data_IF_431034871221
#
_entry.id   IF_431034871221
#
_cell.length_a   1.000
_cell.length_b   1.000
_cell.length_c   1.000
_cell.angle_alpha   90.00
_cell.angle_beta   90.00
_cell.angle_gamma   90.00
#
_symmetry.space_group_name_H-M   'P 1'
#
loop_
_entity.id
_entity.type
_entity.pdbx_description
1 polymer ?
#
# COMPACT_ATOMS: atom_id res chain seq x y z
N UNK A 1 13.05 7.35 -10.32
CA UNK A 1 11.73 8.28 -9.74
C UNK A 1 12.11 9.49 -10.29
N UNK A 2 11.87 10.29 -11.52
CA UNK A 2 11.69 11.24 -11.96
C UNK A 2 11.08 12.62 -11.00
N UNK A 3 12.21 13.45 -10.65
CA UNK A 3 11.62 14.92 -9.90
C UNK A 3 10.90 15.97 -10.93
N UNK A 4 9.83 15.86 -10.94
CA UNK A 4 9.14 17.13 -12.18
C UNK A 4 8.76 18.36 -11.05
N UNK A 5 9.28 19.83 -11.55
CA UNK A 5 9.09 20.99 -11.04
C UNK A 5 7.53 21.67 -11.80
N UNK A 6 6.70 22.15 -11.22
CA UNK A 6 5.03 22.38 -11.40
C UNK A 6 5.28 23.50 -11.45
N UNK A 7 4.61 24.70 -11.82
CA UNK A 7 4.75 26.39 -11.67
C UNK A 7 3.40 26.45 -10.87
N UNK A 8 2.45 25.39 -10.34
CA UNK A 8 1.21 25.49 -10.09
C UNK A 8 0.87 24.01 -10.01
N UNK A 9 -0.22 24.56 -8.30
CA UNK A 9 -0.78 23.32 -7.67
C UNK A 9 -1.62 22.67 -8.89
N UNK A 10 -2.32 23.30 -9.73
CA UNK A 10 -3.49 22.76 -10.81
C UNK A 10 -2.83 22.13 -11.93
N UNK A 11 -1.22 22.52 -12.04
CA UNK A 11 -0.38 21.88 -13.33
C UNK A 11 -0.19 20.27 -12.64
N UNK A 12 0.09 20.43 -11.27
CA UNK A 12 0.59 19.37 -10.31
C UNK A 12 -0.84 18.14 -10.09
N UNK A 13 -1.96 18.82 -10.02
CA UNK A 13 -2.98 18.07 -9.92
C UNK A 13 -3.46 17.39 -11.49
N UNK A 14 -3.40 18.05 -12.56
CA UNK A 14 -3.37 17.57 -13.61
C UNK A 14 -2.53 16.56 -13.99
N UNK A 15 -0.96 16.61 -14.13
CA UNK A 15 -0.56 15.82 -13.93
C UNK A 15 -0.38 14.26 -13.17
N UNK A 16 -1.19 14.34 -12.07
CA UNK A 16 -1.35 13.14 -11.61
C UNK A 16 -2.14 12.18 -12.58
N UNK A 17 -2.84 12.76 -13.54
CA UNK A 17 -3.87 11.91 -14.24
C UNK A 17 -3.53 11.25 -15.87
N UNK A 18 -3.30 10.16 -16.13
CA UNK A 18 -3.16 10.46 -17.46
C UNK A 18 -4.37 9.78 -18.50
N UNK A 19 -4.69 10.98 -19.14
CA UNK A 19 -5.91 11.41 -19.76
C UNK A 19 -6.20 10.24 -21.10
N UNK A 20 -4.56 10.03 -21.15
CA UNK A 20 -4.49 9.04 -22.88
C UNK A 20 -3.71 7.67 -22.34
N UNK A 21 -3.87 6.66 -21.31
CA UNK A 21 -3.41 5.79 -21.19
C UNK A 21 -3.18 4.65 -22.78
N UNK A 22 -2.20 4.20 -23.16
CA UNK A 22 -1.80 3.38 -24.00
C UNK A 22 -1.30 2.06 -23.20
N UNK A 23 -1.08 0.85 -23.34
CA UNK A 23 -1.06 -0.46 -23.36
C UNK A 23 0.52 -0.36 -22.56
N UNK A 24 1.29 0.23 -22.99
CA UNK A 24 2.37 0.55 -21.98
C UNK A 24 1.97 1.05 -20.40
N UNK A 25 1.36 1.93 -20.55
CA UNK A 25 0.84 2.70 -19.30
C UNK A 25 0.59 1.40 -18.47
N UNK A 26 -0.36 0.64 -18.69
CA UNK A 26 -1.56 -0.77 -18.49
C UNK A 26 -0.60 -1.67 -17.84
N UNK A 27 0.35 -1.89 -18.78
CA UNK A 27 1.67 -3.00 -18.55
C UNK A 27 2.28 -2.59 -17.17
N UNK A 28 3.25 -0.88 -17.22
CA UNK A 28 3.68 -0.42 -15.91
C UNK A 28 3.28 -0.35 -14.58
N UNK A 29 2.07 -0.12 -14.92
CA UNK A 29 0.92 0.17 -13.67
C UNK A 29 0.33 -1.43 -12.89
N UNK A 30 0.32 -2.40 -13.76
CA UNK A 30 0.52 -3.55 -13.53
C UNK A 30 1.26 -4.03 -12.55
N UNK A 31 2.76 -4.04 -13.15
CA UNK A 31 4.06 -4.25 -12.33
C UNK A 31 4.15 -3.24 -11.36
N UNK A 32 3.88 -1.96 -11.08
CA UNK A 32 3.64 -1.12 -9.82
C UNK A 32 3.22 -1.78 -8.50
N UNK A 33 1.69 -2.54 -9.15
CA UNK A 33 0.95 -3.06 -8.22
C UNK A 33 1.06 -4.56 -8.19
N UNK A 34 2.09 -5.20 -8.77
CA UNK A 34 2.86 -6.37 -8.63
C UNK A 34 4.32 -6.50 -7.52
N UNK A 35 4.66 -5.17 -7.69
CA UNK A 35 6.11 -5.14 -6.90
C UNK A 35 5.36 -4.42 -4.77
N UNK A 36 4.43 -3.51 -5.39
CA UNK A 36 3.94 -2.97 -3.99
C UNK A 36 3.64 -4.16 -3.14
N UNK A 37 2.84 -5.48 -4.19
CA UNK A 37 2.30 -6.19 -2.84
C UNK A 37 2.90 -7.18 -2.90
N UNK A 38 4.35 -7.26 -3.46
CA UNK A 38 5.36 -8.37 -2.65
C UNK A 38 6.39 -7.34 -1.59
N UNK A 39 6.25 -5.82 -1.86
CA UNK A 39 7.04 -4.86 -0.48
C UNK A 39 6.14 -5.09 1.08
N UNK A 40 4.69 -5.18 0.88
CA UNK A 40 3.76 -5.02 1.51
C UNK A 40 2.93 -6.13 1.43
N UNK A 41 2.09 -7.25 1.85
CA UNK A 41 1.29 -8.01 1.35
C UNK A 41 0.70 -7.61 2.53
N UNK A 42 -0.17 -7.20 2.37
CA UNK A 42 -2.08 -6.55 2.75
C UNK A 42 -3.00 -7.76 2.01
N UNK A 43 -3.84 -8.37 3.24
CA UNK A 43 -4.81 -9.07 2.29
C UNK A 43 -6.06 -8.34 3.24
N UNK A 44 -6.64 -8.02 2.10
CA UNK A 44 -7.78 -7.38 2.39
C UNK A 44 -9.01 -9.09 2.10
N UNK A 45 -10.46 -8.41 3.35
CA UNK A 45 -11.39 -9.50 3.55
C UNK A 45 -12.27 -9.19 1.52
N UNK A 46 -12.29 -10.75 1.75
CA UNK A 46 -13.01 -11.04 -0.18
C UNK A 46 -14.39 -10.70 -0.16
N UNK A 47 -14.95 -9.47 -0.63
CA UNK A 47 -16.37 -9.38 -0.74
C UNK A 47 -16.87 -7.92 -1.05
N UNK A 48 -18.05 -7.35 -1.41
CA UNK A 48 -18.35 -6.41 -1.39
C UNK A 48 -19.11 -6.04 -0.27
N UNK A 49 -18.53 -4.69 0.28
CA UNK A 49 -19.20 -4.11 1.60
C UNK A 49 -19.83 -3.15 0.96
N UNK A 50 -20.91 -3.01 2.01
CA UNK A 50 -22.03 -1.94 1.72
C UNK A 50 -21.64 -0.94 3.08
N UNK A 51 -21.52 0.44 2.51
CA UNK A 51 -21.31 1.44 3.50
C UNK A 51 -22.24 2.85 3.52
N UNK A 52 -22.75 3.59 4.13
CA UNK A 52 -23.54 4.71 4.23
C UNK A 52 -22.68 6.14 3.28
N UNK A 53 -21.09 6.17 4.02
CA UNK A 53 -20.56 7.03 3.61
C UNK A 53 -19.03 6.86 3.30
N UNK A 54 -18.40 7.45 2.62
CA UNK A 54 -16.69 7.34 2.38
C UNK A 54 -16.06 7.17 3.84
N UNK A 55 -16.31 8.52 4.67
CA UNK A 55 -16.03 8.18 5.95
C UNK A 55 -16.03 7.04 6.72
N UNK A 56 -17.09 6.18 6.69
CA UNK A 56 -17.00 4.83 7.05
C UNK A 56 -16.53 4.12 6.28
N UNK A 57 -16.35 3.61 5.06
CA UNK A 57 -15.53 2.91 4.26
C UNK A 57 -14.15 3.17 4.56
N UNK A 58 -13.50 4.31 4.85
CA UNK A 58 -11.96 4.62 5.39
C UNK A 58 -11.58 4.46 6.43
N UNK A 59 -12.65 4.65 7.55
CA UNK A 59 -12.51 3.96 8.65
C UNK A 59 -12.06 2.03 8.88
N UNK A 60 -13.25 1.43 8.34
CA UNK A 60 -12.40 0.03 8.05
C UNK A 60 -11.44 -0.23 7.27
N UNK A 61 -11.35 0.79 6.30
CA UNK A 61 -9.82 0.15 5.85
C UNK A 61 -8.75 0.55 6.54
N UNK A 62 -8.93 1.25 7.39
CA UNK A 62 -7.79 2.24 8.50
C UNK A 62 -7.68 0.65 9.40
N UNK A 63 -8.91 0.13 10.27
CA UNK A 63 -9.11 -1.06 11.26
C UNK A 63 -8.03 -2.10 10.41
N UNK A 64 -8.49 -2.55 9.64
CA UNK A 64 -7.72 -3.47 8.23
C UNK A 64 -6.38 -3.47 8.30
N UNK A 65 -5.82 -1.96 8.20
CA UNK A 65 -4.19 -1.64 7.45
C UNK A 65 -3.72 -1.79 9.12
N UNK A 66 -4.15 -0.98 10.17
CA UNK A 66 -3.77 -1.22 11.70
C UNK A 66 -3.48 -2.82 11.75
N UNK A 67 -4.39 -3.64 12.01
CA UNK A 67 -4.98 -4.73 12.15
C UNK A 67 -3.32 -5.64 11.68
N UNK A 68 -3.07 -5.38 10.42
CA UNK A 68 -2.37 -5.96 9.59
C UNK A 68 -0.56 -5.37 10.27
N UNK A 69 -0.63 -4.23 10.54
CA UNK A 69 0.75 -3.63 11.01
C UNK A 69 1.11 -4.11 12.23
N UNK A 70 0.27 -4.17 13.12
CA UNK A 70 0.00 -5.06 14.43
C UNK A 70 0.61 -6.61 14.44
N UNK A 71 0.27 -7.06 13.70
CA UNK A 71 0.58 -8.73 13.14
C UNK A 71 2.22 -8.76 12.82
N UNK A 72 2.66 -7.65 12.01
CA UNK A 72 3.99 -7.58 11.56
C UNK A 72 5.02 -7.17 12.72
N UNK A 73 4.54 -6.07 13.38
CA UNK A 73 5.25 -6.01 14.66
C UNK A 73 5.67 -7.25 15.57
N UNK A 74 4.72 -7.80 15.78
CA UNK A 74 4.50 -8.87 16.61
C UNK A 74 5.73 -9.75 15.95
N UNK A 75 5.13 -10.57 14.85
CA UNK A 75 6.24 -11.02 13.66
C UNK A 75 7.49 -11.13 13.84
N UNK A 76 8.23 -9.66 14.13
CA UNK A 76 9.10 -9.29 13.91
C UNK A 76 9.86 -9.47 15.30
N UNK A 77 9.29 -8.59 16.13
CA UNK A 77 9.50 -9.14 17.33
C UNK A 77 10.03 -10.47 17.73
N UNK A 78 9.15 -11.27 17.52
CA UNK A 78 9.33 -13.10 17.53
C UNK A 78 10.84 -13.68 16.85
N UNK A 79 11.05 -12.79 15.61
CA UNK A 79 11.90 -13.28 14.93
C UNK A 79 13.40 -12.72 15.53
N UNK A 80 13.47 -11.21 16.22
CA UNK A 80 14.62 -10.78 16.59
C UNK A 80 14.46 -11.67 17.50
N UNK A 81 13.91 -12.38 19.01
CA UNK A 81 13.77 -12.97 20.36
C UNK A 81 14.74 -14.11 19.91
N UNK A 82 14.14 -14.97 18.69
CA UNK A 82 14.78 -16.32 18.42
C UNK A 82 16.19 -15.97 17.84
N UNK A 83 16.62 -14.88 17.16
CA UNK A 83 17.63 -14.46 16.70
C UNK A 83 18.83 -14.36 17.92
N UNK A 84 18.56 -13.56 18.59
CA UNK A 84 19.13 -13.32 19.92
C UNK A 84 19.44 -14.64 20.86
N UNK A 85 18.61 -15.29 21.24
CA UNK A 85 18.39 -16.81 21.87
C UNK A 85 19.56 -17.90 20.83
N UNK A 86 19.67 -17.59 19.51
CA UNK A 86 20.53 -18.52 18.72
C UNK A 86 22.36 -18.16 18.63
N UNK A 87 22.77 -16.88 19.45
CA UNK A 87 23.85 -16.54 19.49
C UNK A 87 24.27 -16.83 20.88
N UNK A 88 23.71 -17.39 21.84
CA UNK A 88 24.09 -17.36 23.08
C UNK A 88 24.59 -19.20 23.61
N UNK A 89 24.07 -20.15 22.18
CA UNK A 89 24.29 -21.32 22.55
C UNK A 89 25.65 -21.55 21.35
#
# INVERSE_FOLDING_TARGET
MPVYKYKTFEEAESALWNFHPDEAYFSQVAELWNFANKLCPITYPKGIFKYRSIEEANKQRNEWELAHAKKIQVARKRVTTKEANRCED
#
